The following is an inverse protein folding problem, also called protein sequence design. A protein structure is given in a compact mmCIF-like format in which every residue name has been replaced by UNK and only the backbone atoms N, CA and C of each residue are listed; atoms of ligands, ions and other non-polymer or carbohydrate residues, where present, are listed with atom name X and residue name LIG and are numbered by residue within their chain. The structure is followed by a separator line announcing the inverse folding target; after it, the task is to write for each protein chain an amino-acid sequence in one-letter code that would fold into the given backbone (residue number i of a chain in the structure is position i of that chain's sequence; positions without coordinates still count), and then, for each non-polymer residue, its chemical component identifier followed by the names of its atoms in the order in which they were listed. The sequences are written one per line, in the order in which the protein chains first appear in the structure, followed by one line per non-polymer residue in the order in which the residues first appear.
data_IF_651546635348
#
_entry.id   IF_651546635348
#
_cell.length_a   1.000
_cell.length_b   1.000
_cell.length_c   1.000
_cell.angle_alpha   90.00
_cell.angle_beta   90.00
_cell.angle_gamma   90.00
#
_symmetry.space_group_name_H-M   'P 1'
#
loop_
_entity.id
_entity.type
_entity.pdbx_description
1 polymer ?
#
# COMPACT_ATOMS: atom_id res chain seq x y z
N UNK A 1 31.19 -4.29 -15.49
CA UNK A 1 29.80 -4.61 -15.70
C UNK A 1 28.63 -3.99 -16.30
N UNK A 2 27.64 -5.07 -16.29
CA UNK A 2 26.43 -5.00 -17.52
C UNK A 2 26.44 -3.68 -17.17
N UNK A 3 25.56 -3.09 -17.82
CA UNK A 3 24.83 -1.89 -18.07
C UNK A 3 23.33 -2.37 -17.48
N UNK A 4 22.19 -1.82 -16.41
CA UNK A 4 21.38 -1.96 -16.25
C UNK A 4 19.96 -1.41 -17.02
N UNK A 5 19.26 -1.91 -17.77
CA UNK A 5 17.78 -1.43 -18.75
C UNK A 5 16.82 -1.22 -17.64
N UNK A 6 16.15 -0.01 -17.68
CA UNK A 6 14.96 0.06 -17.32
C UNK A 6 13.90 -0.76 -18.25
N UNK A 7 13.48 -1.81 -16.69
CA UNK A 7 12.63 -2.58 -17.02
C UNK A 7 10.93 -2.86 -17.59
N UNK A 8 10.47 -1.31 -17.06
CA UNK A 8 9.08 -1.12 -16.50
C UNK A 8 8.08 -0.57 -18.28
N UNK A 9 9.13 0.14 -18.85
CA UNK A 9 8.79 0.32 -20.26
C UNK A 9 8.73 0.07 -21.64
N UNK A 10 9.26 -1.44 -21.41
CA UNK A 10 9.43 -1.82 -22.44
C UNK A 10 8.26 -3.07 -22.86
N UNK A 11 7.58 -3.08 -24.32
CA UNK A 11 6.53 -4.29 -24.38
C UNK A 11 5.31 -3.76 -24.62
N UNK A 12 4.08 -4.15 -24.70
CA UNK A 12 2.69 -2.75 -24.74
C UNK A 12 2.27 -2.96 -23.49
N UNK A 13 2.30 -2.33 -22.59
CA UNK A 13 1.89 -2.30 -21.32
C UNK A 13 0.57 -1.99 -20.82
N UNK A 14 -0.44 -1.76 -22.19
CA UNK A 14 -2.11 -1.70 -21.96
C UNK A 14 -2.23 -2.92 -21.98
N UNK A 15 -1.61 -3.69 -23.07
CA UNK A 15 -2.23 -5.51 -22.96
C UNK A 15 -1.61 -6.36 -21.71
N UNK A 16 -0.16 -5.75 -21.45
CA UNK A 16 0.33 -7.05 -20.65
C UNK A 16 0.82 -6.17 -19.16
N UNK A 17 -0.28 -5.73 -18.38
CA UNK A 17 -0.15 -5.00 -16.94
C UNK A 17 1.63 -5.46 -16.49
N UNK A 18 1.95 -4.22 -15.95
CA UNK A 18 3.32 -4.35 -15.24
C UNK A 18 2.66 -5.00 -13.69
N UNK A 19 3.64 -5.70 -13.29
CA UNK A 19 3.59 -5.90 -11.19
C UNK A 19 4.97 -5.24 -11.02
N UNK A 20 4.21 -4.75 -10.07
CA UNK A 20 5.13 -3.87 -8.82
C UNK A 20 5.73 -4.35 -7.58
N UNK A 21 4.82 -5.40 -7.39
CA UNK A 21 4.52 -5.85 -5.95
C UNK A 21 5.72 -6.55 -5.80
N UNK A 22 6.36 -6.44 -4.71
CA UNK A 22 7.59 -6.83 -3.78
C UNK A 22 8.93 -6.78 -5.03
N UNK A 23 8.56 -5.69 -5.73
CA UNK A 23 9.84 -5.47 -6.89
C UNK A 23 11.44 -5.56 -5.84
N UNK A 24 12.44 -6.09 -6.44
CA UNK A 24 13.91 -5.82 -6.10
C UNK A 24 14.28 -4.54 -5.94
N UNK A 25 14.83 -4.47 -4.96
CA UNK A 25 15.77 -2.99 -4.90
C UNK A 25 17.14 -2.99 -5.92
N UNK A 26 17.31 -2.48 -6.58
CA UNK A 26 18.24 -2.45 -7.26
C UNK A 26 19.67 -0.79 -7.45
N UNK A 27 18.96 -0.38 -6.06
CA UNK A 27 19.88 0.85 -5.93
C UNK A 27 20.15 2.26 -7.16
N UNK A 28 20.79 3.12 -7.01
CA UNK A 28 21.46 4.03 -7.62
C UNK A 28 21.28 3.90 -9.32
N UNK A 29 21.80 2.38 -9.26
CA UNK A 29 21.37 2.01 -10.92
C UNK A 29 20.51 1.90 -11.56
N UNK A 30 19.36 1.67 -10.73
CA UNK A 30 18.07 1.46 -11.22
C UNK A 30 17.78 3.37 -11.29
N UNK A 31 18.14 4.39 -10.79
CA UNK A 31 17.57 5.40 -10.87
C UNK A 31 18.34 5.74 -12.12
N UNK A 32 19.44 5.62 -12.62
CA UNK A 32 20.59 5.41 -13.35
C UNK A 32 19.85 5.15 -14.93
N UNK A 33 19.72 4.19 -14.65
CA UNK A 33 18.92 3.25 -15.98
C UNK A 33 17.34 3.88 -15.98
N UNK A 34 16.59 4.61 -15.21
CA UNK A 34 15.28 5.00 -15.38
C UNK A 34 15.47 6.61 -15.83
N UNK A 35 16.72 7.92 -15.34
CA UNK A 35 17.15 8.83 -15.86
C UNK A 35 17.84 8.81 -17.66
N UNK A 36 18.03 7.33 -18.14
CA UNK A 36 18.66 7.55 -19.41
C UNK A 36 17.21 6.80 -20.13
N UNK A 37 16.90 5.66 -19.49
CA UNK A 37 15.03 5.64 -20.38
C UNK A 37 14.34 6.55 -20.63
N UNK A 38 13.92 7.88 -19.82
CA UNK A 38 13.79 9.08 -20.13
C UNK A 38 14.33 9.65 -21.12
N UNK A 39 15.55 10.13 -21.11
CA UNK A 39 16.00 10.72 -21.81
C UNK A 39 16.29 10.48 -23.17
N UNK A 40 16.04 9.01 -23.53
CA UNK A 40 16.70 8.60 -24.89
C UNK A 40 15.02 8.77 -25.45
N UNK A 41 13.84 9.03 -24.75
CA UNK A 41 12.97 9.02 -25.70
C UNK A 41 12.17 10.72 -25.08
N UNK A 42 13.23 11.66 -24.87
CA UNK A 42 12.85 12.70 -25.16
C UNK A 42 13.68 13.51 -26.13
N UNK A 43 14.67 12.57 -26.80
CA UNK A 43 16.05 13.00 -27.38
C UNK A 43 15.42 13.47 -29.12
N UNK A 44 14.25 13.32 -29.80
CA UNK A 44 13.51 13.37 -30.96
C UNK A 44 12.49 14.44 -30.45
N UNK A 45 11.95 14.43 -29.83
CA UNK A 45 10.58 15.05 -29.22
C UNK A 45 11.04 16.42 -28.24
N UNK A 46 10.58 17.70 -28.74
CA UNK A 46 11.03 18.99 -28.58
C UNK A 46 9.59 18.81 -27.41
N UNK A 47 9.29 19.00 -26.43
CA UNK A 47 8.44 19.65 -25.51
C UNK A 47 7.35 20.34 -25.86
N UNK A 48 6.09 19.80 -25.61
CA UNK A 48 5.24 21.36 -25.69
C UNK A 48 5.09 22.30 -25.12
N UNK A 49 5.32 24.03 -25.08
CA UNK A 49 5.81 24.84 -24.09
C UNK A 49 4.44 25.17 -23.40
N UNK A 50 3.57 25.18 -24.40
CA UNK A 50 1.74 25.96 -23.84
C UNK A 50 1.25 24.58 -23.64
N UNK A 51 0.34 24.74 -22.37
CA UNK A 51 -0.43 23.92 -21.85
C UNK A 51 -1.76 23.75 -22.80
N UNK A 52 -1.92 22.59 -23.02
CA UNK A 52 -3.54 22.58 -23.81
C UNK A 52 -4.48 22.97 -23.01
N UNK A 53 -5.58 24.21 -23.60
CA UNK A 53 -6.56 24.84 -22.92
C UNK A 53 -7.47 23.41 -22.94
N UNK A 54 -7.88 24.10 -21.02
CA UNK A 54 -9.07 23.31 -20.75
C UNK A 54 -10.45 23.03 -21.61
N UNK A 55 -10.80 22.09 -21.41
CA UNK A 55 -12.24 21.85 -21.96
C UNK A 55 -13.29 22.14 -20.86
N UNK A 56 -13.88 23.38 -20.67
CA UNK A 56 -15.40 23.23 -19.36
C UNK A 56 -16.14 21.82 -19.88
N UNK A 57 -16.21 21.33 -18.45
CA UNK A 57 -16.96 20.22 -18.57
C UNK A 57 -17.32 19.74 -17.42
N UNK A 58 -18.53 19.42 -17.05
CA UNK A 58 -19.28 19.07 -15.24
C UNK A 58 -18.71 17.56 -14.90
N UNK A 59 -18.41 17.64 -13.58
CA UNK A 59 -18.36 16.33 -12.73
C UNK A 59 -19.85 15.34 -13.43
N UNK A 60 -19.66 13.90 -13.43
CA UNK A 60 -20.45 13.09 -13.57
C UNK A 60 -21.64 13.22 -12.76
N UNK A 61 -22.95 13.44 -12.99
CA UNK A 61 -23.96 13.44 -11.57
C UNK A 61 -24.89 12.18 -11.79
N UNK A 62 -24.91 10.93 -12.78
CA UNK A 62 -25.39 9.68 -13.11
C UNK A 62 -24.22 8.62 -12.92
N UNK A 63 -25.11 7.12 -13.09
CA UNK A 63 -24.03 5.92 -12.96
C UNK A 63 -23.81 5.55 -14.12
N UNK A 64 -23.34 6.70 -15.36
CA UNK A 64 -22.33 6.29 -16.25
C UNK A 64 -21.31 7.78 -15.99
N UNK A 65 -19.94 6.92 -16.37
CA UNK A 65 -19.24 7.86 -16.54
C UNK A 65 -18.42 7.96 -17.66
N UNK A 66 -18.06 9.30 -18.08
CA UNK A 66 -17.31 9.06 -19.75
C UNK A 66 -16.02 9.91 -19.52
N UNK A 67 -15.23 8.56 -19.13
CA UNK A 67 -14.08 9.26 -18.87
C UNK A 67 -13.10 10.56 -19.42
N UNK A 68 -13.30 10.56 -20.71
CA UNK A 68 -12.92 11.92 -21.10
C UNK A 68 -13.49 13.61 -20.31
N UNK A 69 -14.55 13.57 -20.63
CA UNK A 69 -14.76 14.64 -19.67
C UNK A 69 -14.48 15.03 -18.08
N UNK A 70 -14.60 13.42 -17.64
CA UNK A 70 -14.14 13.62 -16.29
C UNK A 70 -12.55 14.16 -15.76
N UNK A 71 -11.91 13.27 -17.03
CA UNK A 71 -10.36 14.23 -17.47
C UNK A 71 -10.45 16.04 -17.71
N UNK A 72 -11.35 15.63 -18.64
CA UNK A 72 -11.55 17.73 -18.73
C UNK A 72 -11.96 18.46 -17.58
N UNK A 73 -13.14 18.04 -16.63
CA UNK A 73 -13.62 18.91 -15.59
C UNK A 73 -12.37 18.82 -14.56
N UNK A 74 -11.92 17.64 -14.01
CA UNK A 74 -10.52 17.28 -13.25
C UNK A 74 -9.60 18.67 -13.97
N UNK A 75 -9.01 18.71 -15.09
CA UNK A 75 -8.07 19.24 -15.45
C UNK A 75 -8.26 20.97 -15.43
N UNK A 76 -10.02 21.57 -16.31
CA UNK A 76 -10.40 22.35 -15.84
C UNK A 76 -10.36 23.12 -14.45
N UNK A 77 -10.71 22.35 -13.47
CA UNK A 77 -10.93 22.70 -11.93
C UNK A 77 -9.42 23.40 -11.36
N UNK A 78 -8.34 21.96 -12.18
CA UNK A 78 -6.99 22.77 -11.79
C UNK A 78 -6.43 23.46 -12.28
N UNK A 79 -6.59 23.99 -13.51
CA UNK A 79 -5.60 25.18 -14.19
C UNK A 79 -6.84 26.74 -14.21
N UNK A 80 -7.99 26.66 -14.40
CA UNK A 80 -8.76 27.76 -14.03
C UNK A 80 -9.71 28.51 -13.38
N UNK A 81 -10.31 27.37 -12.37
CA UNK A 81 -11.27 27.30 -11.22
C UNK A 81 -10.81 27.75 -10.10
N UNK A 82 -11.21 29.34 -9.67
CA UNK A 82 -11.13 29.51 -8.57
C UNK A 82 -12.07 29.06 -7.63
N UNK A 83 -13.06 28.60 -8.18
CA UNK A 83 -14.29 27.92 -7.10
C UNK A 83 -14.12 26.39 -6.11
N UNK A 84 -14.93 26.34 -4.78
CA UNK A 84 -14.63 25.82 -4.39
C UNK A 84 -15.13 24.12 -4.24
N UNK A 85 -15.23 23.22 -5.34
CA UNK A 85 -15.95 22.50 -5.78
C UNK A 85 -15.21 21.22 -4.97
N UNK A 86 -14.59 21.61 -4.26
CA UNK A 86 -13.35 20.58 -3.17
C UNK A 86 -13.78 19.13 -2.96
N UNK A 87 -15.22 18.78 -2.69
CA UNK A 87 -15.48 17.61 -2.64
C UNK A 87 -15.25 16.85 -3.76
N UNK A 88 -16.48 17.36 -4.79
CA UNK A 88 -16.62 16.95 -5.96
C UNK A 88 -15.03 16.51 -6.64
N UNK A 89 -14.32 17.50 -6.84
CA UNK A 89 -12.65 16.86 -7.49
C UNK A 89 -12.12 15.87 -6.48
N UNK A 90 -11.77 16.19 -5.08
CA UNK A 90 -11.63 15.04 -4.45
C UNK A 90 -12.04 13.32 -4.73
N UNK A 91 -12.53 13.28 -4.76
CA UNK A 91 -13.77 12.08 -5.19
C UNK A 91 -13.24 11.71 -6.28
N UNK A 92 -13.39 12.94 -7.61
CA UNK A 92 -13.06 12.47 -8.77
C UNK A 92 -12.08 12.01 -8.84
N UNK A 93 -10.77 13.13 -8.46
CA UNK A 93 -9.53 12.84 -8.59
C UNK A 93 -9.18 11.29 -8.10
N UNK A 94 -9.75 11.14 -6.68
CA UNK A 94 -9.23 9.89 -5.94
C UNK A 94 -9.90 8.85 -6.49
N UNK A 95 -10.96 8.78 -7.11
CA UNK A 95 -10.92 7.48 -8.09
C UNK A 95 -11.04 7.22 -9.15
N UNK A 96 -10.70 7.90 -9.68
CA UNK A 96 -9.64 7.56 -11.22
C UNK A 96 -8.29 7.12 -11.27
N UNK A 97 -7.68 7.73 -10.30
CA UNK A 97 -6.54 7.24 -9.57
C UNK A 97 -6.59 6.26 -9.08
N UNK A 98 -7.74 5.52 -8.33
CA UNK A 98 -7.60 4.34 -7.92
C UNK A 98 -7.94 3.12 -9.13
N UNK A 99 -8.80 3.80 -10.01
CA UNK A 99 -9.33 2.88 -11.20
C UNK A 99 -7.83 2.92 -12.02
N UNK A 100 -7.44 3.80 -12.20
CA UNK A 100 -5.88 3.53 -12.91
C UNK A 100 -5.10 2.76 -12.08
N UNK A 101 -4.86 2.46 -10.81
CA UNK A 101 -3.82 1.89 -9.69
C UNK A 101 -4.21 0.49 -9.65
N UNK A 102 -5.52 0.45 -10.01
CA UNK A 102 -5.71 -1.08 -9.59
C UNK A 102 -5.79 -2.23 -11.13
N UNK A 103 -6.11 -1.32 -12.08
CA UNK A 103 -5.92 -2.26 -13.30
C UNK A 103 -5.31 -1.71 -14.20
N UNK A 104 -4.63 -0.72 -14.07
CA UNK A 104 -3.48 -0.24 -15.13
C UNK A 104 -4.25 0.77 -16.31
N UNK A 105 -5.77 0.29 -16.69
CA UNK A 105 -6.30 0.71 -17.53
C UNK A 105 -7.50 1.73 -17.28
N UNK A 106 -6.78 2.69 -18.21
CA UNK A 106 -8.35 3.81 -18.73
C UNK A 106 -9.37 3.49 -19.46
N UNK A 107 -10.54 3.16 -19.35
CA UNK A 107 -11.61 2.72 -20.04
C UNK A 107 -12.28 4.34 -20.65
N UNK A 108 -12.49 4.17 -21.89
CA UNK A 108 -13.59 5.54 -22.46
C UNK A 108 -14.66 5.77 -21.34
N UNK A 109 -15.51 4.83 -20.76
CA UNK A 109 -16.44 4.81 -19.63
C UNK A 109 -16.65 3.77 -18.60
N UNK A 110 -17.43 4.13 -17.65
CA UNK A 110 -17.30 3.26 -16.86
C UNK A 110 -19.17 3.54 -15.76
N UNK A 111 -19.86 2.45 -15.99
CA UNK A 111 -21.09 1.93 -15.07
C UNK A 111 -20.77 2.34 -13.59
N UNK A 112 -21.39 2.56 -13.31
CA UNK A 112 -21.39 2.50 -11.72
C UNK A 112 -23.08 1.79 -10.98
N UNK A 113 -22.59 1.16 -10.20
CA UNK A 113 -23.77 0.74 -9.26
C UNK A 113 -23.67 0.29 -8.09
N UNK A 114 -24.12 1.13 -7.46
CA UNK A 114 -23.95 0.72 -5.57
C UNK A 114 -21.91 1.39 -5.69
N UNK A 115 -21.41 0.59 -4.94
CA UNK A 115 -19.79 0.23 -4.48
C UNK A 115 -19.41 -0.58 -5.81
N UNK A 116 -20.01 -1.00 -6.70
CA UNK A 116 -19.38 -1.79 -7.74
C UNK A 116 -19.03 -0.75 -9.39
N UNK A 117 -18.10 -1.12 -9.97
CA UNK A 117 -17.87 -0.01 -10.89
C UNK A 117 -17.76 -1.19 -12.10
N UNK A 118 -18.37 -1.09 -13.26
CA UNK A 118 -17.77 -1.91 -14.47
C UNK A 118 -17.68 -1.29 -15.45
N UNK A 119 -16.07 -1.60 -16.38
CA UNK A 119 -15.62 -0.94 -17.33
C UNK A 119 -16.16 -1.04 -18.83
N UNK A 120 -16.52 0.15 -19.44
CA UNK A 120 -17.14 -0.01 -20.77
C UNK A 120 -16.38 0.53 -21.78
N UNK A 121 -16.20 -0.42 -22.90
CA UNK A 121 -15.36 0.14 -24.23
C UNK A 121 -13.85 -0.36 -24.13
N UNK A 122 -13.48 0.66 -24.87
CA UNK A 122 -12.06 0.32 -25.30
C UNK A 122 -11.16 0.75 -24.16
N UNK A 123 -9.79 0.32 -23.96
CA UNK A 123 -8.93 1.33 -23.02
C UNK A 123 -7.63 1.70 -23.38
N UNK A 124 -7.55 1.33 -25.04
CA UNK A 124 -6.44 1.89 -26.26
C UNK A 124 -6.39 2.71 -26.12
N UNK A 125 -7.17 3.68 -25.60
CA UNK A 125 -7.34 5.61 -26.21
C UNK A 125 -5.88 5.90 -24.78
N UNK A 126 -5.00 6.42 -26.29
CA UNK A 126 -4.33 6.46 -25.26
C UNK A 126 -4.38 8.25 -24.99
N UNK A 127 -5.53 9.48 -25.33
CA UNK A 127 -5.84 10.80 -25.60
C UNK A 127 -6.57 10.81 -23.55
N UNK A 128 -6.59 9.45 -23.16
CA UNK A 128 -7.16 9.57 -21.31
C UNK A 128 -5.96 9.68 -21.15
N UNK A 129 -5.13 8.64 -21.43
CA UNK A 129 -3.39 8.74 -20.52
C UNK A 129 -2.83 9.91 -20.71
N UNK A 130 -2.63 10.61 -21.60
CA UNK A 130 -1.83 11.94 -22.09
C UNK A 130 -2.33 13.02 -20.52
N UNK A 131 -3.91 13.01 -20.76
CA UNK A 131 -4.35 14.08 -20.37
C UNK A 131 -4.57 13.82 -18.94
N UNK A 132 -4.76 12.21 -18.64
CA UNK A 132 -4.60 11.64 -16.65
C UNK A 132 -3.07 12.26 -16.69
N UNK A 133 -1.88 11.97 -17.44
CA UNK A 133 -0.54 12.24 -16.99
C UNK A 133 -0.58 13.70 -16.22
N UNK A 134 -1.03 14.99 -17.47
CA UNK A 134 -0.91 15.93 -16.80
C UNK A 134 -1.59 16.40 -15.98
N UNK A 135 -2.96 15.83 -15.65
CA UNK A 135 -3.78 16.06 -14.43
C UNK A 135 -2.97 16.03 -13.11
N UNK A 136 -2.55 14.35 -13.30
CA UNK A 136 -1.76 14.10 -12.39
C UNK A 136 -0.32 14.74 -11.68
N UNK A 137 0.83 15.65 -12.74
CA UNK A 137 1.24 16.13 -12.90
C UNK A 137 0.80 17.94 -12.10
N UNK A 138 -0.04 18.29 -12.43
CA UNK A 138 -0.94 19.50 -11.53
C UNK A 138 -1.25 18.81 -10.01
N UNK A 139 -2.40 17.66 -9.71
CA UNK A 139 -2.31 16.96 -8.49
C UNK A 139 -0.89 16.92 -7.66
N UNK A 140 0.09 16.63 -8.37
CA UNK A 140 1.28 16.83 -7.42
C UNK A 140 1.70 18.28 -6.89
N UNK A 141 2.12 18.83 -8.33
CA UNK A 141 2.73 20.38 -8.02
C UNK A 141 1.80 21.18 -7.13
N UNK A 142 0.49 20.98 -7.23
CA UNK A 142 -0.19 22.42 -6.40
C UNK A 142 -1.09 21.67 -4.81
N UNK A 143 -1.25 20.14 -5.01
CA UNK A 143 -1.42 19.74 -4.02
C UNK A 143 -1.02 18.88 -3.14
N UNK A 144 0.43 18.68 -3.35
CA UNK A 144 1.32 17.89 -3.40
C UNK A 144 0.98 16.07 -3.04
N UNK A 145 -0.25 15.59 -3.87
CA UNK A 145 -0.69 14.51 -3.62
C UNK A 145 0.47 13.32 -3.77
N UNK A 146 0.96 12.99 -3.10
CA UNK A 146 1.85 11.61 -3.29
C UNK A 146 1.20 10.51 -4.31
N UNK A 147 0.34 9.96 -3.67
CA UNK A 147 -0.76 9.21 -4.66
C UNK A 147 -0.83 9.40 -6.52
N UNK A 148 -0.82 10.57 -6.61
CA UNK A 148 -1.19 11.05 -8.08
C UNK A 148 0.47 10.86 -8.77
N UNK A 149 1.59 11.43 -7.81
CA UNK A 149 3.50 11.18 -8.03
C UNK A 149 3.21 9.68 -8.71
N UNK A 150 2.92 8.59 -7.91
CA UNK A 150 2.80 7.47 -8.18
C UNK A 150 2.42 6.36 -9.12
N UNK A 151 1.09 7.17 -9.23
CA UNK A 151 0.36 7.02 -10.58
C UNK A 151 0.56 7.63 -11.52
N UNK A 152 1.75 8.91 -11.50
CA UNK A 152 2.21 9.36 -12.70
C UNK A 152 3.30 9.15 -13.42
N UNK A 153 4.40 8.39 -12.53
CA UNK A 153 5.08 7.41 -13.20
C UNK A 153 4.46 6.32 -14.13
N UNK A 154 3.46 5.54 -13.21
CA UNK A 154 2.94 4.07 -13.85
C UNK A 154 2.27 4.49 -15.45
N UNK A 155 1.80 5.81 -15.43
CA UNK A 155 0.98 6.22 -16.57
C UNK A 155 1.71 6.15 -17.44
N UNK A 156 3.41 7.06 -17.09
CA UNK A 156 4.67 7.09 -17.64
C UNK A 156 5.14 5.85 -18.37
N UNK A 157 5.20 5.09 -17.50
CA UNK A 157 5.77 3.71 -18.01
C UNK A 157 4.89 2.96 -19.05
N UNK A 158 3.44 3.46 -19.33
CA UNK A 158 2.63 2.98 -19.93
C UNK A 158 3.00 3.32 -21.18
N UNK A 159 2.52 4.77 -21.08
CA UNK A 159 2.75 5.76 -22.46
C UNK A 159 4.12 5.56 -23.30
N UNK A 160 5.22 5.22 -22.52
CA UNK A 160 6.35 5.11 -23.32
C UNK A 160 6.53 3.71 -23.79
N UNK A 161 5.80 2.62 -23.70
CA UNK A 161 5.75 0.79 -23.91
C UNK A 161 5.16 0.90 -25.14
N UNK A 162 4.38 2.07 -24.98
CA UNK A 162 3.25 2.25 -26.85
C UNK A 162 3.40 3.61 -27.40
N UNK A 163 5.11 3.98 -27.60
CA UNK A 163 5.33 5.20 -28.05
C UNK A 163 4.70 5.46 -29.33
N UNK A 164 5.04 4.01 -30.09
CA UNK A 164 4.75 4.08 -31.52
C UNK A 164 3.70 4.68 -31.89
N UNK A 165 2.43 4.13 -31.18
CA UNK A 165 0.98 4.31 -31.82
C UNK A 165 0.64 6.00 -30.84
N UNK A 166 1.30 7.05 -30.35
CA UNK A 166 1.21 8.37 -29.83
C UNK A 166 1.30 8.80 -31.19
N UNK A 167 0.15 9.76 -31.13
CA UNK A 167 0.72 11.18 -32.19
C UNK A 167 1.41 12.01 -31.90
N UNK A 168 2.16 12.81 -33.22
CA UNK A 168 3.58 14.12 -32.65
C UNK A 168 2.84 14.88 -31.58
N UNK A 169 1.73 15.25 -31.57
CA UNK A 169 1.38 16.15 -30.66
C UNK A 169 1.08 15.86 -29.24
N UNK A 170 0.91 14.10 -29.36
CA UNK A 170 1.14 13.34 -27.81
C UNK A 170 1.84 13.24 -27.12
N UNK A 171 3.51 12.94 -28.64
CA UNK A 171 4.59 12.81 -28.13
C UNK A 171 5.29 14.02 -27.30
N UNK A 172 4.91 15.40 -27.83
CA UNK A 172 5.21 16.52 -27.52
C UNK A 172 4.53 16.91 -25.67
N UNK A 173 3.77 16.67 -25.61
CA UNK A 173 2.46 16.69 -24.56
C UNK A 173 3.15 15.63 -23.50
N UNK A 174 3.17 14.40 -23.83
CA UNK A 174 3.89 13.30 -22.87
C UNK A 174 5.44 13.81 -22.70
N UNK A 175 6.12 14.49 -23.26
CA UNK A 175 7.67 14.86 -23.29
C UNK A 175 7.39 15.86 -21.92
N UNK A 176 6.78 17.10 -22.09
CA UNK A 176 6.47 18.26 -21.11
C UNK A 176 6.20 17.31 -19.69
N UNK A 177 5.18 16.59 -19.68
CA UNK A 177 4.86 15.49 -18.77
C UNK A 177 6.42 15.11 -18.01
N UNK A 178 7.27 14.39 -18.61
CA UNK A 178 8.27 13.53 -18.66
C UNK A 178 8.86 14.56 -17.84
N UNK A 179 9.28 16.03 -18.47
CA UNK A 179 9.99 16.77 -17.44
C UNK A 179 9.76 17.10 -16.12
N UNK A 180 8.45 17.44 -15.94
CA UNK A 180 7.74 17.73 -14.70
C UNK A 180 8.08 16.08 -13.89
N UNK A 181 7.72 15.07 -14.19
CA UNK A 181 8.53 13.92 -13.38
C UNK A 181 9.62 13.92 -12.84
N UNK A 182 10.53 14.03 -13.94
CA UNK A 182 11.72 14.28 -13.91
C UNK A 182 12.19 15.63 -12.55
N UNK A 183 11.35 16.65 -12.70
CA UNK A 183 11.54 17.46 -11.94
C UNK A 183 11.43 17.28 -10.13
N UNK A 184 10.12 16.56 -10.07
CA UNK A 184 9.46 15.94 -8.85
C UNK A 184 10.19 14.80 -8.39
N UNK A 185 10.62 13.98 -9.38
CA UNK A 185 11.93 12.69 -8.45
C UNK A 185 13.18 13.21 -8.31
N UNK A 186 14.05 14.08 -8.31
CA UNK A 186 15.14 15.12 -8.49
C UNK A 186 14.69 15.39 -7.03
N UNK A 187 13.72 16.70 -6.89
CA UNK A 187 13.15 17.26 -5.60
C UNK A 187 12.76 16.30 -4.82
N UNK A 188 12.49 15.16 -4.74
CA UNK A 188 11.84 14.03 -3.83
C UNK A 188 13.78 13.28 -3.16
N UNK A 189 14.59 13.37 -3.76
CA UNK A 189 15.60 12.93 -3.61
C UNK A 189 16.15 13.69 -2.77
N UNK A 190 15.89 15.59 -2.67
CA UNK A 190 17.15 16.57 -2.31
C UNK A 190 16.12 16.66 -0.91
N UNK A 191 14.70 16.52 -0.95
CA UNK A 191 13.97 16.76 0.91
C UNK A 191 14.15 15.68 1.59
N UNK A 192 15.76 15.74 1.70
CA UNK A 192 16.49 14.86 3.29
C UNK A 192 15.89 15.69 4.41
N UNK A 193 14.75 16.30 4.45
CA UNK A 193 14.28 16.81 5.95
C UNK A 193 13.97 15.40 6.79
N UNK A 194 15.23 14.94 7.47
CA UNK A 194 14.75 14.19 8.78
C UNK A 194 13.83 15.21 9.93
N UNK A 195 12.49 14.96 10.20
CA UNK A 195 11.95 16.10 11.24
C UNK A 195 12.03 14.86 12.97
N UNK A 196 13.33 15.09 13.20
CA UNK A 196 14.40 14.74 14.43
C UNK A 196 13.45 15.31 15.64
N UNK A 197 12.11 15.74 15.73
CA UNK A 197 11.20 16.02 17.06
C UNK A 197 9.83 15.44 17.45
N UNK A 198 9.64 14.22 16.53
CA UNK A 198 8.77 13.22 16.93
C UNK A 198 9.33 12.16 18.00
N UNK A 199 8.37 12.17 18.94
CA UNK A 199 8.75 11.11 20.17
C UNK A 199 8.11 9.63 19.26
N UNK A 200 9.21 8.62 19.64
CA UNK A 200 9.06 7.56 18.70
C UNK A 200 9.08 6.85 19.86
N UNK A 201 8.24 5.63 19.46
CA UNK A 201 7.29 4.11 20.20
C UNK A 201 8.94 3.48 20.03
N UNK A 202 9.95 3.19 20.69
CA UNK A 202 10.61 2.26 20.36
C UNK A 202 10.20 0.50 20.81
N UNK A 203 10.44 -0.34 19.82
CA UNK A 203 10.12 -1.79 20.19
C UNK A 203 10.14 -2.13 21.80
N UNK A 204 9.14 -2.92 22.41
CA UNK A 204 9.57 -3.04 23.43
C UNK A 204 11.19 -3.78 24.18
N UNK A 205 11.64 -3.14 24.94
CA UNK A 205 12.99 -3.62 25.07
C UNK A 205 13.19 -4.89 26.66
N UNK A 206 11.50 -5.24 26.43
CA UNK A 206 11.40 -6.16 27.59
C UNK A 206 10.80 -7.67 27.28
N UNK A 207 11.20 -8.94 26.82
CA UNK A 207 11.02 -9.96 26.98
C UNK A 207 10.76 -10.49 28.72
N UNK A 208 10.23 -9.59 29.58
CA UNK A 208 10.92 -9.65 30.92
C UNK A 208 9.47 -10.39 31.58
N UNK A 209 8.56 -10.10 30.87
CA UNK A 209 7.19 -11.20 31.50
C UNK A 209 7.18 -12.37 30.40
N UNK A 210 7.62 -13.52 30.61
CA UNK A 210 7.07 -14.60 29.78
C UNK A 210 5.70 -15.39 30.52
N UNK A 211 5.08 -14.60 31.82
CA UNK A 211 4.01 -15.78 32.08
C UNK A 211 3.02 -15.57 30.76
N UNK A 212 2.38 -17.12 31.52
CA UNK A 212 1.53 -17.17 30.46
C UNK A 212 0.01 -16.61 30.33
N UNK A 213 -0.16 -15.78 29.30
CA UNK A 213 -1.37 -14.60 29.03
C UNK A 213 -2.47 -15.83 27.94
N UNK A 214 -3.36 -16.21 28.36
CA UNK A 214 -4.07 -16.49 27.58
C UNK A 214 -5.34 -15.89 27.50
N UNK A 215 -5.66 -16.05 26.51
CA UNK A 215 -6.50 -14.84 25.37
C UNK A 215 -7.99 -15.87 24.86
N UNK A 216 -9.06 -15.74 26.30
CA UNK A 216 -10.01 -16.58 25.91
C UNK A 216 -10.92 -15.84 24.71
N UNK A 217 -11.61 -17.06 24.25
CA UNK A 217 -12.70 -16.26 23.27
C UNK A 217 -12.12 -15.75 21.77
N UNK A 218 -10.77 -15.57 21.82
CA UNK A 218 -9.97 -14.99 20.69
C UNK A 218 -9.62 -16.05 19.81
N UNK A 219 -9.77 -15.79 18.35
CA UNK A 219 -9.67 -16.86 17.41
C UNK A 219 -8.03 -15.96 16.45
N UNK A 220 -7.21 -16.83 15.92
CA UNK A 220 -6.17 -16.05 15.60
C UNK A 220 -6.46 -16.01 13.79
N UNK A 221 -7.34 -15.47 12.84
CA UNK A 221 -7.17 -15.89 11.31
C UNK A 221 -6.27 -15.22 10.55
N UNK A 222 -4.98 -16.30 10.27
CA UNK A 222 -4.27 -15.97 9.38
C UNK A 222 -4.01 -16.91 8.03
N UNK A 223 -3.52 -15.94 7.21
CA UNK A 223 -3.02 -16.61 6.08
C UNK A 223 -1.74 -17.22 6.28
N UNK A 224 -1.22 -18.26 5.12
CA UNK A 224 0.52 -18.20 4.94
C UNK A 224 1.13 -17.17 4.54
N UNK A 225 1.76 -16.18 5.20
CA UNK A 225 2.51 -15.43 4.89
C UNK A 225 3.55 -14.81 6.24
N UNK A 226 4.48 -14.09 5.22
CA UNK A 226 5.81 -13.89 6.48
C UNK A 226 5.27 -13.22 7.55
N UNK A 227 4.16 -11.85 7.05
CA UNK A 227 3.15 -11.25 8.12
C UNK A 227 2.71 -12.18 9.31
N UNK A 228 2.03 -13.07 9.20
CA UNK A 228 1.49 -14.48 9.83
C UNK A 228 2.17 -14.64 10.49
N UNK A 229 3.65 -15.37 10.36
CA UNK A 229 4.82 -15.70 10.62
C UNK A 229 5.34 -14.62 12.01
N UNK A 230 5.70 -13.72 11.39
CA UNK A 230 5.81 -12.50 12.34
C UNK A 230 4.94 -12.31 13.21
N UNK A 231 3.93 -12.64 13.86
CA UNK A 231 2.65 -12.31 14.60
C UNK A 231 2.96 -13.58 15.35
N UNK A 232 2.76 -14.78 14.91
CA UNK A 232 2.80 -16.29 15.70
C UNK A 232 3.70 -16.08 16.51
N UNK A 233 4.86 -15.84 15.82
CA UNK A 233 6.33 -15.84 16.84
C UNK A 233 6.06 -14.56 17.48
N UNK A 234 5.35 -13.88 17.57
CA UNK A 234 5.46 -12.78 18.27
C UNK A 234 4.90 -13.36 19.58
N UNK A 235 3.56 -13.99 19.47
CA UNK A 235 2.72 -13.80 20.61
C UNK A 235 3.34 -15.10 21.51
N UNK A 236 4.00 -15.84 20.75
CA UNK A 236 4.65 -17.29 21.16
C UNK A 236 5.98 -16.64 22.18
N UNK A 237 6.77 -15.80 21.32
CA UNK A 237 7.85 -15.02 22.46
C UNK A 237 7.45 -14.12 23.49
N UNK A 238 6.30 -13.88 23.37
CA UNK A 238 5.51 -12.91 24.88
C UNK A 238 4.48 -13.65 25.84
N UNK A 239 4.24 -14.93 25.44
CA UNK A 239 3.72 -16.20 26.47
C UNK A 239 2.38 -15.73 25.99
N UNK A 240 1.70 -15.65 24.97
CA UNK A 240 0.34 -15.34 24.49
C UNK A 240 -0.37 -16.61 24.04
N UNK A 241 -1.46 -17.42 24.26
CA UNK A 241 -2.11 -18.30 23.92
C UNK A 241 -3.47 -17.77 23.56
N UNK A 242 -3.42 -18.34 22.38
CA UNK A 242 -5.03 -18.16 21.83
C UNK A 242 -6.09 -19.24 21.64
N UNK A 243 -7.56 -19.27 21.44
CA UNK A 243 -7.93 -20.35 22.05
C UNK A 243 -7.86 -21.28 20.63
N UNK A 244 -8.42 -20.75 19.71
CA UNK A 244 -8.35 -21.22 18.26
C UNK A 244 -7.46 -20.85 17.27
N UNK A 245 -6.90 -21.18 15.55
CA UNK A 245 -6.52 -20.37 14.79
C UNK A 245 -6.83 -21.48 13.75
N UNK A 246 -7.68 -20.55 12.45
CA UNK A 246 -7.90 -20.96 11.20
C UNK A 246 -6.69 -19.77 10.28
N UNK A 247 -5.95 -21.29 9.83
CA UNK A 247 -4.58 -21.00 8.97
C UNK A 247 -5.07 -21.36 7.47
N UNK A 248 -5.56 -19.62 6.52
CA UNK A 248 -5.52 -19.73 5.39
C UNK A 248 -4.44 -20.51 4.73
N UNK A 249 -4.74 -21.52 3.60
CA UNK A 249 -3.52 -21.47 2.82
C UNK A 249 -4.30 -21.58 1.50
N UNK A 250 -3.09 -21.57 0.44
CA UNK A 250 -3.19 -21.41 -1.19
C UNK A 250 -2.31 -22.62 -1.96
N UNK A 251 -3.24 -23.51 -2.02
CA UNK A 251 -1.82 -24.53 -2.41
C UNK A 251 -2.34 -24.64 -4.40
N UNK A 252 -3.30 -23.84 -4.82
CA UNK A 252 -3.37 -23.57 -6.31
C UNK A 252 -2.71 -22.59 -6.54
N UNK A 253 -2.34 -21.27 -5.88
CA UNK A 253 -1.91 -20.19 -6.61
C UNK A 253 -0.83 -20.03 -5.68
N UNK A 254 0.53 -19.30 -5.68
CA UNK A 254 1.12 -17.98 -4.83
C UNK A 254 0.64 -17.21 -5.25
N UNK A 255 0.10 -16.47 -3.21
CA UNK A 255 -0.40 -15.66 -2.42
C UNK A 255 0.71 -14.45 -2.45
N UNK A 256 -0.03 -13.04 -2.37
CA UNK A 256 0.79 -12.06 -1.96
C UNK A 256 0.72 -12.20 -0.40
N UNK A 257 2.01 -11.70 -0.03
CA UNK A 257 2.95 -12.06 1.61
C UNK A 257 3.61 -13.31 1.76
N UNK A 258 3.49 -14.05 0.60
CA UNK A 258 3.90 -15.50 0.73
C UNK A 258 5.64 -15.67 0.56
N UNK A 259 6.32 -15.89 0.85
CA UNK A 259 8.20 -16.45 0.77
C UNK A 259 8.56 -17.41 0.96
N UNK A 260 9.01 -17.87 -0.29
CA UNK A 260 10.29 -19.33 -0.35
C UNK A 260 11.22 -18.66 0.41
N UNK A 261 11.70 -17.13 0.09
CA UNK A 261 13.32 -16.77 0.38
C UNK A 261 13.76 -17.47 2.46
N UNK A 262 14.75 -18.13 1.88
CA UNK A 262 15.44 -18.40 3.29
C UNK A 262 16.42 -17.17 3.29
N UNK A 263 15.62 -16.19 4.06
CA UNK A 263 16.47 -15.06 4.39
C UNK A 263 16.74 -15.07 5.86
N UNK A 264 18.14 -14.52 6.15
CA UNK A 264 18.97 -14.73 7.42
C UNK A 264 18.77 -13.53 8.18
N UNK A 265 17.87 -14.17 9.30
CA UNK A 265 17.08 -12.87 10.45
C UNK A 265 18.13 -12.07 10.57
N UNK A 266 17.72 -10.69 10.38
CA UNK A 266 18.63 -9.65 11.21
C UNK A 266 18.95 -9.95 12.22
N UNK A 267 20.46 -8.99 12.66
CA UNK A 267 21.19 -9.77 14.17
C UNK A 267 20.38 -9.11 15.04
N UNK A 268 19.73 -10.07 16.15
CA UNK A 268 19.14 -9.41 17.31
C UNK A 268 19.37 -7.97 18.32
N UNK A 269 18.76 -7.50 18.70
CA UNK A 269 18.75 -5.97 19.05
C UNK A 269 19.09 -5.57 18.29
N UNK A 270 19.22 -5.15 16.99
CA UNK A 270 19.31 -4.45 15.42
C UNK A 270 18.31 -3.35 15.48
N UNK A 271 17.18 -3.70 16.24
CA UNK A 271 16.14 -2.82 16.08
C UNK A 271 15.62 -2.18 17.17
N UNK A 272 16.61 -1.64 18.53
CA UNK A 272 16.02 -1.17 19.70
C UNK A 272 15.84 -2.09 20.42
N UNK A 273 15.82 -3.48 20.28
CA UNK A 273 15.46 -4.49 20.99
C UNK A 273 13.79 -5.16 20.77
N UNK A 274 13.61 -4.83 19.84
CA UNK A 274 12.64 -5.54 19.44
C UNK A 274 12.38 -7.03 18.84
N UNK A 275 11.24 -7.37 19.33
CA UNK A 275 11.30 -9.26 18.36
C UNK A 275 11.70 -8.90 17.39
N UNK A 276 12.55 -10.24 16.70
CA UNK A 276 12.59 -10.53 15.53
C UNK A 276 12.08 -11.67 15.16
N UNK A 277 11.36 -11.77 13.83
CA UNK A 277 11.00 -13.28 13.90
C UNK A 277 11.81 -13.95 12.45
N UNK A 278 12.20 -15.43 12.73
CA UNK A 278 13.01 -16.26 12.09
C UNK A 278 11.85 -16.53 11.27
N UNK A 279 12.23 -16.11 9.73
CA UNK A 279 10.83 -16.41 8.76
C UNK A 279 11.51 -17.45 8.00
N UNK A 280 12.31 -18.04 8.26
CA UNK A 280 12.71 -19.84 7.99
C UNK A 280 11.34 -20.73 8.79
N UNK A 281 11.47 -20.17 9.95
CA UNK A 281 10.19 -21.38 10.74
C UNK A 281 8.69 -21.46 9.88
N UNK A 282 8.71 -22.44 9.52
CA UNK A 282 7.04 -22.55 8.98
C UNK A 282 5.87 -22.17 9.38
N UNK A 283 4.97 -21.35 9.24
CA UNK A 283 3.78 -20.70 9.74
C UNK A 283 3.16 -21.80 11.01
N UNK A 284 2.73 -22.87 9.99
CA UNK A 284 2.48 -24.33 11.10
C UNK A 284 2.65 -24.48 12.08
N UNK A 285 4.32 -24.75 12.54
CA UNK A 285 4.97 -25.09 13.11
C UNK A 285 4.62 -23.96 14.77
N UNK A 286 4.15 -22.72 14.23
CA UNK A 286 4.27 -21.70 15.37
C UNK A 286 2.70 -21.70 15.55
N UNK A 287 1.81 -22.09 14.96
CA UNK A 287 0.47 -22.04 15.77
C UNK A 287 -0.03 -23.06 16.39
N UNK A 288 1.01 -24.52 15.71
CA UNK A 288 0.54 -25.50 16.70
C UNK A 288 1.05 -25.35 18.31
N UNK A 289 2.38 -24.62 18.29
CA UNK A 289 3.23 -24.23 19.27
C UNK A 289 2.14 -23.34 20.62
N UNK A 290 1.17 -22.64 19.27
CA UNK A 290 -0.15 -21.57 20.18
C UNK A 290 -1.00 -22.03 20.94
N UNK A 291 -1.40 -23.00 20.27
CA UNK A 291 -2.91 -23.99 20.32
C UNK A 291 -3.03 -25.52 20.08
N UNK A 292 -3.63 -26.08 20.71
CA UNK A 292 -4.03 -27.44 20.27
C UNK A 292 -5.29 -27.60 19.12
N UNK A 293 -5.63 -26.30 18.65
CA UNK A 293 -7.24 -25.78 18.04
C UNK A 293 -6.89 -25.33 17.00
N UNK A 294 -5.95 -25.84 15.95
CA UNK A 294 -5.18 -25.02 14.81
C UNK A 294 -6.17 -25.91 13.55
N UNK A 295 -7.28 -25.21 13.34
CA UNK A 295 -7.32 -25.85 11.61
C UNK A 295 -7.05 -25.28 10.74
N UNK A 296 -6.70 -25.78 9.67
CA UNK A 296 -6.26 -25.94 8.15
C UNK A 296 -7.18 -25.44 7.41
N UNK A 297 -7.37 -24.29 6.48
CA UNK A 297 -8.59 -24.02 5.35
C UNK A 297 -7.71 -23.87 3.67
N UNK A 298 -7.52 -24.66 3.67
CA UNK A 298 -6.96 -24.48 1.47
C UNK A 298 -8.07 -23.64 0.67
N UNK A 299 -8.51 -22.46 1.36
CA UNK A 299 -9.57 -21.67 0.46
C UNK A 299 -9.42 -20.61 -0.38
N UNK A 300 -7.59 -20.28 -0.19
CA UNK A 300 -6.76 -19.85 -0.77
C UNK A 300 -7.45 -17.60 -1.08
N UNK A 301 -8.32 -17.55 -0.13
CA UNK A 301 -8.66 -16.41 0.55
C UNK A 301 -9.68 -16.38 1.70
N UNK A 302 -9.87 -15.14 2.16
CA UNK A 302 -10.32 -14.98 3.69
C UNK A 302 -12.24 -15.57 3.42
N UNK A 303 -12.38 -14.81 2.13
CA UNK A 303 -13.63 -14.47 1.74
C UNK A 303 -14.92 -15.52 0.97
N UNK A 304 -13.89 -17.08 1.30
CA UNK A 304 -14.65 -18.03 1.00
C UNK A 304 -15.40 -18.47 1.76
N UNK A 305 -16.90 -18.93 2.10
CA UNK A 305 -17.78 -19.49 2.91
C UNK A 305 -17.65 -20.34 3.46
N UNK A 306 -16.74 -21.58 3.60
CA UNK A 306 -16.16 -22.45 4.81
C UNK A 306 -15.19 -21.83 5.70
N UNK A 307 -15.35 -20.44 5.53
CA UNK A 307 -14.44 -19.81 6.72
C UNK A 307 -15.54 -18.76 6.96
N UNK A 308 -16.64 -18.25 6.88
CA UNK A 308 -17.65 -17.92 7.48
C UNK A 308 -18.26 -19.08 8.41
N UNK A 309 -18.26 -20.58 7.77
CA UNK A 309 -18.96 -21.61 8.51
C UNK A 309 -18.32 -21.56 10.38
N UNK A 310 -17.02 -22.01 9.54
CA UNK A 310 -15.92 -22.18 10.86
C UNK A 310 -16.01 -20.73 11.66
N UNK A 311 -15.82 -19.76 11.30
CA UNK A 311 -16.05 -18.13 12.24
C UNK A 311 -17.62 -18.55 13.20
N UNK A 312 -18.53 -19.08 12.03
CA UNK A 312 -20.12 -19.69 13.13
C UNK A 312 -19.88 -20.37 14.17
N UNK A 313 -18.89 -21.39 13.57
CA UNK A 313 -18.81 -22.63 14.64
C UNK A 313 -18.17 -22.29 15.87
N UNK A 314 -16.61 -21.42 15.76
CA UNK A 314 -16.19 -20.77 16.86
C UNK A 314 -16.58 -19.60 18.30
N UNK A 315 -17.67 -19.00 17.13
CA UNK A 315 -18.23 -17.79 17.51
C UNK A 315 -17.61 -17.12 18.45
N UNK A 316 -16.23 -16.59 18.14
CA UNK A 316 -15.09 -15.72 18.89
C UNK A 316 -15.71 -14.16 19.02
N UNK A 317 -15.27 -13.87 19.91
CA UNK A 317 -15.47 -12.62 20.43
C UNK A 317 -14.45 -11.52 20.12
N UNK A 318 -13.43 -12.05 19.97
CA UNK A 318 -12.45 -11.33 18.98
C UNK A 318 -11.57 -11.99 17.91
N UNK A 319 -11.92 -11.25 16.58
CA UNK A 319 -10.53 -12.25 15.54
C UNK A 319 -9.15 -11.21 15.40
N UNK A 320 -8.18 -11.65 15.55
CA UNK A 320 -7.04 -11.55 15.03
C UNK A 320 -6.87 -11.56 13.93
N UNK A 321 -6.78 -10.47 12.36
CA UNK A 321 -6.48 -10.71 11.41
C UNK A 321 -5.29 -10.58 10.56
N UNK A 322 -4.47 -11.51 10.17
CA UNK A 322 -3.85 -10.91 8.90
C UNK A 322 -3.79 -11.79 7.66
N UNK A 323 -4.70 -11.93 6.81
CA UNK A 323 -4.59 -12.87 5.55
C UNK A 323 -3.85 -12.55 4.16
N UNK A 324 -4.21 -12.77 3.37
CA UNK A 324 -2.93 -12.60 2.37
C UNK A 324 -3.44 -11.00 1.83
N UNK A 325 -1.94 -10.57 1.24
CA UNK A 325 -2.20 -9.54 0.37
C UNK A 325 -3.15 -9.03 -0.77
N UNK A 326 -3.56 -8.02 -0.59
CA UNK A 326 -4.27 -7.73 -2.14
C UNK A 326 -5.78 -7.96 -2.04
N UNK A 327 -6.81 -9.05 -1.19
CA UNK A 327 -8.10 -8.77 -0.58
C UNK A 327 -8.41 -7.69 0.59
N UNK A 328 -9.95 -7.69 -0.34
CA UNK A 328 -10.70 -7.34 0.63
C UNK A 328 -11.09 -7.75 1.51
N UNK A 329 -11.94 -7.93 3.19
CA UNK A 329 -12.87 -8.64 4.01
C UNK A 329 -14.04 -8.35 3.46
N UNK A 330 -14.71 -9.19 2.84
CA UNK A 330 -16.11 -8.89 2.86
C UNK A 330 -16.96 -9.01 4.10
N UNK A 331 -17.92 -7.82 4.30
CA UNK A 331 -19.04 -7.57 4.84
C UNK A 331 -19.74 -9.09 5.23
N UNK A 332 -19.78 -9.78 4.68
CA UNK A 332 -20.72 -11.25 5.12
C UNK A 332 -19.41 -11.88 5.85
N UNK A 333 -17.89 -12.29 5.72
CA UNK A 333 -17.08 -12.46 7.04
C UNK A 333 -16.73 -11.19 8.13
N UNK A 334 -16.77 -10.27 7.94
CA UNK A 334 -16.83 -9.43 8.74
C UNK A 334 -17.92 -9.56 10.37
N UNK A 335 -19.38 -9.78 9.13
CA UNK A 335 -20.28 -10.13 10.31
C UNK A 335 -20.59 -11.27 10.90
N UNK A 336 -19.59 -12.40 9.93
CA UNK A 336 -19.66 -13.61 10.75
C UNK A 336 -18.86 -14.03 12.35
N UNK A 337 -18.40 -13.24 13.00
CA UNK A 337 -17.72 -13.18 14.31
C UNK A 337 -18.04 -11.78 14.74
N UNK A 338 -17.14 -11.44 16.04
CA UNK A 338 -16.93 -10.34 16.80
C UNK A 338 -16.07 -9.62 16.14
N UNK A 339 -15.51 -8.55 16.36
CA UNK A 339 -14.68 -7.66 15.59
C UNK A 339 -13.24 -8.29 15.03
N UNK A 340 -12.88 -7.58 14.02
CA UNK A 340 -11.76 -8.32 13.51
C UNK A 340 -10.56 -6.98 13.57
N UNK A 341 -9.45 -7.38 14.68
CA UNK A 341 -8.05 -6.72 14.78
C UNK A 341 -7.87 -6.92 13.79
N UNK A 342 -6.65 -5.81 13.01
CA UNK A 342 -5.88 -5.63 12.42
C UNK A 342 -4.83 -4.62 12.48
N UNK A 343 -3.65 -4.89 12.42
CA UNK A 343 -2.74 -4.08 12.77
C UNK A 343 -2.40 -3.63 11.11
N UNK A 344 -2.68 -2.13 10.52
CA UNK A 344 -2.29 -1.64 9.26
C UNK A 344 -0.61 -0.91 9.53
N UNK A 345 0.09 -1.36 8.29
CA UNK A 345 1.30 -0.21 8.57
C UNK A 345 1.43 1.01 7.85
N UNK A 346 0.98 1.39 8.34
CA UNK A 346 0.52 3.27 8.35
C UNK A 346 0.03 4.04 9.29
N UNK A 347 0.21 5.44 9.86
CA UNK A 347 -0.50 6.10 10.32
C UNK A 347 -1.74 6.60 9.98
N UNK A 348 -2.89 5.99 10.72
CA UNK A 348 -4.40 6.50 10.16
C UNK A 348 -4.31 7.55 11.21
N UNK A 349 -5.55 8.27 9.75
CA UNK A 349 -6.11 8.41 8.94
C UNK A 349 -5.16 8.58 7.63
N UNK A 350 -4.12 9.10 7.96
CA UNK A 350 -3.08 9.96 6.85
C UNK A 350 -2.85 8.66 5.66
N UNK A 351 -2.19 7.51 6.34
CA UNK A 351 -1.58 6.67 5.23
C UNK A 351 -2.46 5.43 4.98
N UNK A 352 -3.71 5.18 4.32
CA UNK A 352 -4.37 4.45 3.92
C UNK A 352 -3.77 3.69 2.67
N UNK A 353 -4.19 2.28 2.86
CA UNK A 353 -4.09 1.39 1.33
C UNK A 353 -2.37 0.46 1.94
N UNK A 354 -1.86 0.56 0.36
CA UNK A 354 -0.59 -0.43 0.35
C UNK A 354 0.71 0.43 -0.01
N UNK A 355 1.82 -0.74 0.65
CA UNK A 355 2.80 0.13 0.71
C UNK A 355 3.36 1.22 1.83
N UNK A 356 2.39 1.64 2.65
CA UNK A 356 2.62 3.16 3.20
C UNK A 356 3.69 3.51 3.76
N UNK A 357 4.59 2.68 4.40
CA UNK A 357 5.60 2.38 4.99
C UNK A 357 6.83 3.57 3.89
N UNK A 358 6.50 3.10 3.03
CA UNK A 358 7.66 3.77 1.93
C UNK A 358 7.47 5.07 1.76
N UNK A 359 6.27 5.38 1.73
CA UNK A 359 5.45 6.70 1.62
C UNK A 359 5.71 7.79 2.96
N UNK A 360 5.43 7.17 4.08
CA UNK A 360 5.76 7.95 4.96
C UNK A 360 7.58 7.87 5.63
N UNK A 361 8.02 7.01 4.92
CA UNK A 361 9.65 7.34 5.28
C UNK A 361 9.86 8.26 4.50
N UNK A 362 9.39 9.20 3.30
CA UNK A 362 9.73 9.84 2.39
C UNK A 362 8.82 11.20 2.46
N UNK A 363 7.94 11.31 3.36
CA UNK A 363 6.95 12.34 3.60
C UNK A 363 6.78 12.71 4.86
N UNK A 364 7.35 11.76 6.37
CA UNK A 364 7.31 12.12 7.42
C UNK A 364 8.86 11.24 8.25
N UNK A 365 9.80 10.96 7.23
CA UNK A 365 11.02 10.44 7.75
C UNK A 365 10.43 9.88 9.00
N UNK A 366 9.33 8.76 8.83
CA UNK A 366 8.96 7.74 9.86
C UNK A 366 8.44 6.87 9.45
N UNK A 367 7.69 5.90 10.66
CA UNK A 367 6.47 4.39 10.03
C UNK A 367 6.13 4.91 11.13
N UNK A 368 4.57 4.76 10.86
CA UNK A 368 3.51 4.33 11.83
C UNK A 368 2.81 2.72 11.76
N UNK A 369 2.11 2.57 13.08
CA UNK A 369 0.91 1.33 12.65
C UNK A 369 0.07 1.76 13.42
N UNK A 370 -1.46 1.53 12.78
CA UNK A 370 -2.31 1.64 13.21
C UNK A 370 -2.93 0.65 13.48
N UNK A 371 -3.93 -0.21 14.79
CA UNK A 371 -4.08 -1.18 14.92
C UNK A 371 -5.70 -0.99 15.09
N UNK A 372 -6.64 -1.29 13.77
CA UNK A 372 -8.04 -0.90 13.47
C UNK A 372 -8.60 -2.29 13.76
N UNK A 373 -9.72 -1.79 13.53
CA UNK A 373 -11.51 -2.66 13.90
C UNK A 373 -11.54 -3.06 11.81
N UNK A 374 -11.39 -3.90 11.46
CA UNK A 374 -11.72 -3.80 9.99
C UNK A 374 -13.19 -3.24 9.65
N UNK A 375 -13.53 -2.88 8.40
CA UNK A 375 -14.44 -2.20 8.09
C UNK A 375 -14.49 -2.64 5.94
N UNK A 376 -15.50 -2.90 5.96
CA UNK A 376 -15.43 -3.24 4.25
C UNK A 376 -14.91 -2.49 3.40
N UNK A 377 -14.61 -0.80 4.06
CA UNK A 377 -13.42 0.16 3.30
C UNK A 377 -12.38 -0.44 3.70
N UNK A 378 -11.03 0.33 2.59
CA UNK A 378 -9.70 -0.02 2.82
C UNK A 378 -9.24 0.62 3.96
N UNK A 379 -9.19 0.83 5.15
CA UNK A 379 -8.70 0.88 6.51
C UNK A 379 -9.21 2.12 6.61
N UNK A 380 -10.47 2.49 6.98
CA UNK A 380 -11.22 3.20 7.66
C UNK A 380 -11.89 2.81 8.83
N UNK A 381 -11.81 1.63 8.98
CA UNK A 381 -12.17 0.84 10.27
C UNK A 381 -12.18 1.93 11.91
N UNK A 382 -12.53 1.71 13.17
CA UNK A 382 -11.95 2.26 13.96
C UNK A 382 -11.13 1.92 14.74
N UNK A 383 -9.63 2.94 14.88
CA UNK A 383 -8.56 3.02 15.69
C UNK A 383 -8.04 2.88 17.05
N UNK A 384 -8.05 1.54 17.22
CA UNK A 384 -7.80 1.05 18.74
C UNK A 384 -6.09 1.48 19.27
N UNK A 385 -5.23 1.63 18.43
CA UNK A 385 -4.01 2.01 18.38
C UNK A 385 -3.22 2.60 17.59
N UNK A 386 -2.63 3.71 17.60
CA UNK A 386 -1.17 4.05 17.16
C UNK A 386 0.21 3.87 17.91
N UNK A 387 1.37 3.67 16.81
CA UNK A 387 2.36 3.68 17.22
C UNK A 387 3.24 4.51 16.06
N UNK A 388 4.33 5.23 16.55
CA UNK A 388 5.34 5.86 15.78
C UNK A 388 6.81 5.20 16.14
N UNK A 389 6.99 4.71 14.85
CA UNK A 389 8.16 3.82 14.60
C UNK A 389 9.76 4.74 13.93
N UNK A 390 11.00 4.99 14.52
CA UNK A 390 12.23 5.18 13.85
C UNK A 390 12.00 4.42 12.36
N UNK A 391 12.88 5.27 11.43
CA UNK A 391 13.21 4.59 10.32
C UNK A 391 14.17 2.87 10.31
N UNK A 392 13.87 2.11 9.12
CA UNK A 392 14.45 0.76 9.59
C UNK A 392 16.14 0.93 9.81
N UNK A 393 17.12 0.12 10.18
CA UNK A 393 18.59 0.21 10.02
C UNK A 393 18.46 0.12 8.49
N UNK A 394 19.22 0.59 7.69
CA UNK A 394 19.81 0.53 6.57
C UNK A 394 20.22 -0.77 5.71
N UNK A 395 20.43 -1.68 6.58
CA UNK A 395 20.21 -3.24 5.71
C UNK A 395 19.01 -4.04 6.20
N UNK A 396 18.17 -3.49 6.88
CA UNK A 396 16.76 -4.06 7.06
C UNK A 396 16.17 -4.12 5.94
N UNK A 397 15.59 -5.47 5.55
CA UNK A 397 14.78 -5.57 4.54
C UNK A 397 13.12 -5.21 5.12
N UNK A 398 13.06 -4.20 4.39
CA UNK A 398 11.93 -3.56 4.81
C UNK A 398 10.41 -4.17 4.65
N UNK A 399 10.16 -5.13 3.13
CA UNK A 399 9.08 -5.70 3.11
C UNK A 399 8.46 -7.17 4.14
N UNK A 400 10.18 -7.67 4.30
CA UNK A 400 10.20 -9.07 5.17
C UNK A 400 10.17 -8.62 6.24
N UNK A 401 10.94 -7.73 6.74
CA UNK A 401 10.93 -7.62 8.25
C UNK A 401 10.52 -6.28 8.99
N UNK A 402 10.72 -5.70 8.33
CA UNK A 402 10.49 -4.11 9.01
C UNK A 402 8.89 -4.30 9.42
N UNK A 403 8.22 -4.31 8.23
CA UNK A 403 6.77 -4.11 8.09
C UNK A 403 6.17 -5.27 9.04
N UNK A 404 6.52 -6.57 9.41
CA UNK A 404 6.21 -7.32 10.19
C UNK A 404 6.55 -7.38 11.67
N UNK A 405 7.88 -6.73 11.80
CA UNK A 405 8.45 -6.33 13.51
C UNK A 405 7.61 -5.05 13.80
N UNK A 406 7.28 -4.18 13.51
CA UNK A 406 6.25 -3.25 13.71
C UNK A 406 4.76 -3.12 13.75
N UNK A 407 4.82 -4.22 13.17
CA UNK A 407 3.04 -4.50 13.48
C UNK A 407 2.79 -5.65 14.70
N UNK A 408 3.89 -6.36 14.44
CA UNK A 408 3.94 -7.42 15.71
C UNK A 408 4.00 -6.79 17.36
N UNK A 409 4.91 -5.77 17.40
CA UNK A 409 4.98 -4.54 18.32
C UNK A 409 3.75 -3.89 18.30
N UNK A 410 3.00 -3.70 17.79
CA UNK A 410 1.73 -2.60 18.16
C UNK A 410 0.67 -4.21 18.33
N UNK A 411 0.92 -5.44 18.25
CA UNK A 411 -0.28 -6.38 18.61
C UNK A 411 0.21 -6.82 19.69
N UNK A 412 1.12 -6.42 20.20
CA UNK A 412 1.32 -7.01 21.40
C UNK A 412 1.53 -6.04 22.25
N UNK A 413 0.82 -5.32 22.39
CA UNK A 413 1.04 -3.33 22.87
C UNK A 413 -0.56 -4.08 23.21
N UNK A 414 -1.32 -4.33 21.91
CA UNK A 414 -2.95 -4.24 22.33
C UNK A 414 -3.69 -5.30 23.16
N UNK A 415 -2.43 -6.48 22.34
CA UNK A 415 -3.03 -7.80 23.46
C UNK A 415 -2.65 -8.16 24.78
N UNK A 416 -1.37 -7.21 25.41
CA UNK A 416 -1.40 -7.29 26.76
C UNK A 416 -2.36 -6.48 27.58
N UNK A 417 -2.87 -5.32 26.55
CA UNK A 417 -3.86 -4.48 27.50
C UNK A 417 -4.99 -5.36 27.48
N UNK A 418 -5.52 -6.01 26.28
CA UNK A 418 -7.05 -6.56 26.39
C UNK A 418 -6.76 -8.19 27.31
N UNK A 419 -4.74 -8.76 27.80
CA UNK A 419 -4.95 -9.83 28.34
C UNK A 419 -5.26 -9.22 30.57
N UNK A 420 -4.93 -8.28 30.02
CA UNK A 420 -5.01 -7.54 31.16
C UNK A 420 -6.51 -6.64 31.95
N UNK A 421 -7.24 -6.43 30.70
CA UNK A 421 -8.16 -5.90 31.26
C UNK A 421 -9.97 -6.67 30.55
N UNK A 422 -9.67 -7.45 29.70
CA UNK A 422 -10.49 -8.52 29.14
C UNK A 422 -11.13 -7.49 28.25
N UNK A 423 -11.12 -6.62 27.29
CA UNK A 423 -11.25 -5.50 26.48
C UNK A 423 -10.10 -4.79 25.62
N UNK A 424 -10.78 -4.75 24.45
CA UNK A 424 -10.10 -3.61 23.64
C UNK A 424 -9.60 -2.36 24.21
N UNK A 425 -8.73 -1.61 24.26
CA UNK A 425 -8.21 -0.14 23.66
C UNK A 425 -9.70 0.79 23.69
N UNK A 426 -10.34 1.97 24.11
CA UNK A 426 -11.16 2.66 23.45
C UNK A 426 -11.05 3.12 22.06
N UNK A 427 -12.17 2.93 20.86
CA UNK A 427 -11.84 3.03 19.74
C UNK A 427 -11.86 4.56 19.69
N UNK A 428 -11.64 4.95 18.49
CA UNK A 428 -11.59 6.23 17.84
C UNK A 428 -12.25 6.32 16.46
N UNK A 429 -13.24 6.51 15.60
CA UNK A 429 -13.88 6.96 14.69
C UNK A 429 -12.31 7.83 13.90
N UNK A 430 -12.48 7.45 12.55
CA UNK A 430 -11.57 7.65 11.52
C UNK A 430 -12.77 8.98 11.00
N UNK A 431 -12.00 10.34 10.51
CA UNK A 431 -12.75 11.06 9.57
C UNK A 431 -12.07 10.95 8.02
N UNK A 432 -13.35 10.38 7.13
CA UNK A 432 -13.13 10.09 6.22
C UNK A 432 -12.64 10.75 5.20
N UNK A 433 -13.02 12.31 5.23
CA UNK A 433 -12.37 13.00 4.57
C UNK A 433 -10.56 13.83 4.83
N UNK A 434 -10.05 13.00 6.11
CA UNK A 434 -8.52 13.36 6.03
C UNK A 434 -7.85 12.13 5.63
N UNK A 435 -6.63 12.75 5.08
CA UNK A 435 -5.40 11.50 4.91
C UNK A 435 -5.81 11.50 3.26
N UNK A 436 -4.52 10.55 3.20
CA UNK A 436 -5.26 9.78 1.46
C UNK A 436 -5.02 7.83 1.56
N UNK A 437 -5.42 7.74 0.23
CA UNK A 437 -5.25 5.93 -0.17
C UNK A 437 -4.44 6.06 -0.86
N UNK A 438 -3.08 5.55 -0.39
CA UNK A 438 -1.92 4.78 -1.28
C UNK A 438 -1.65 3.45 -1.87
N UNK A 439 -1.36 3.18 -3.03
CA UNK A 439 -1.11 2.09 -3.93
C UNK A 439 0.07 1.24 -3.78
N UNK A 440 0.20 0.26 -4.34
CA UNK A 440 1.46 -0.10 -4.33
C UNK A 440 2.55 0.47 -5.13
N UNK A 441 3.60 0.41 -4.54
CA UNK A 441 4.60 1.71 -4.76
C UNK A 441 5.40 1.17 -5.36
N UNK A 442 5.55 2.22 -6.71
CA UNK A 442 6.78 2.31 -7.93
C UNK A 442 7.74 1.98 -7.50
N UNK A 443 8.47 0.97 -8.33
CA UNK A 443 9.86 0.63 -7.33
C UNK A 443 11.01 1.72 -7.79
N UNK A 444 10.68 3.02 -8.41
CA UNK A 444 11.16 4.06 -8.19
C UNK A 444 10.98 5.16 -7.10
N UNK A 445 10.17 5.10 -6.52
CA UNK A 445 9.28 5.76 -5.21
C UNK A 445 9.94 4.68 -3.78
N UNK A 446 10.07 3.99 -4.10
CA UNK A 446 10.48 2.59 -3.32
C UNK A 446 12.21 3.37 -3.75
N UNK A 447 12.73 2.84 -4.39
CA UNK A 447 14.59 3.17 -4.60
C UNK A 447 14.79 4.50 -3.75
N UNK A 448 14.15 5.50 -4.15
CA UNK A 448 14.12 6.83 -3.33
C UNK A 448 13.91 6.87 -1.42
N UNK A 449 12.76 5.77 -1.50
CA UNK A 449 12.68 5.61 0.20
C UNK A 449 13.85 4.93 0.46
N UNK A 450 14.58 3.74 0.02
CA UNK A 450 15.34 3.08 0.90
C UNK A 450 16.76 3.91 0.64
N UNK A 451 17.09 4.71 -0.14
CA UNK A 451 18.25 5.46 -0.25
C UNK A 451 18.00 6.43 1.29
N UNK A 452 17.05 7.32 1.44
CA UNK A 452 16.37 8.15 2.50
C UNK A 452 16.90 7.02 3.55
N UNK A 453 16.55 5.83 3.84
CA UNK A 453 16.70 5.15 4.90
C UNK A 453 18.12 4.74 5.40
N UNK A 454 18.79 4.82 4.06
CA UNK A 454 20.39 4.51 4.02
C UNK A 454 20.91 5.79 4.48
N UNK A 455 21.15 6.83 4.03
CA UNK A 455 21.64 7.97 4.23
C UNK A 455 21.92 8.83 5.56
N UNK A 456 20.45 8.39 6.56
CA UNK A 456 20.26 8.27 7.93
C UNK A 456 21.37 7.71 8.88
N UNK A 457 21.43 6.36 8.55
CA UNK A 457 22.61 5.29 8.94
C UNK A 457 23.83 6.26 8.87
N UNK A 458 24.41 7.04 7.46
CA UNK A 458 25.27 7.34 7.40
C UNK A 458 26.14 9.07 8.40
N UNK A 459 24.54 9.56 8.99
CA UNK A 459 24.57 10.88 9.77
C UNK A 459 24.95 10.59 10.89
#
# INVERSE_FOLDING_TARGET
MREMLYPYSNGDNLKNRHDYAYSPYHGERFLEAWIEARKALLKDTIPLEEVPMPVDSSYPSGSDVHTAHLLEALFYQLTESDEPQTYNFQHWLNWIIKRFEVSKRLHVRYALSGKRTKPLGTFRNLSLYVRFAEILVLAYSEKNKVPALNALIKCLDTLYSVTENLTAEQKQRVARVATKEQEFVLRLRSRLEVNSRQAFVMPSTQIGDRSSKPLSNVTLLVADTIRSRAYTQALLAYGFHVENILLLTSSTRKQWGQSDQLLNPPTAGSFGGAFIPDLRIPLDDTCQALTHCVKVLDTGSVNNPVVIENLHTLNPELVIFSGFGGEIVHEDVLGAAGPFLHMHAGELPKFRGSTTAYYSFLMTGNAGVSAILLSPDIDTGEIVYRALYPLPPAQMNIDYYYDGIIRSDVLIRVLAYYSTHGRLPDTQAQNTGEGETYYIVHPLIKTMSILKVREQARA
#
